data_IF_158396037102
#
_entry.id   IF_158396037102
#
_cell.length_a   1.000
_cell.length_b   1.000
_cell.length_c   1.000
_cell.angle_alpha   90.00
_cell.angle_beta   90.00
_cell.angle_gamma   90.00
#
_symmetry.space_group_name_H-M   'P 1'
#
loop_
_entity.id
_entity.type
_entity.pdbx_description
1 polymer ?
#
# COMPACT_ATOMS: atom_id res chain seq x y z
N UNK A 1 -12.23 25.79 1.35
CA UNK A 1 -10.84 26.58 0.59
C UNK A 1 -10.59 25.92 -0.85
N UNK A 2 -10.86 24.73 -1.35
CA UNK A 2 -11.08 24.13 -2.52
C UNK A 2 -12.58 23.67 -2.79
N UNK A 3 -13.38 23.50 -2.30
CA UNK A 3 -14.89 23.38 -2.45
C UNK A 3 -14.69 21.97 -3.01
N UNK A 4 -13.96 20.84 -2.95
CA UNK A 4 -13.82 19.68 -3.02
C UNK A 4 -13.86 18.80 -1.52
N UNK A 5 -14.88 17.48 -2.23
CA UNK A 5 -14.87 16.39 -0.70
C UNK A 5 -13.46 16.16 -0.71
N UNK A 6 -13.37 15.55 1.07
CA UNK A 6 -12.36 15.92 1.49
C UNK A 6 -11.62 14.38 1.34
N UNK A 7 -12.35 13.50 0.69
CA UNK A 7 -11.93 12.20 -0.11
C UNK A 7 -10.32 11.84 -0.97
N UNK A 8 -10.61 13.03 -2.01
CA UNK A 8 -10.46 13.29 -3.06
C UNK A 8 -8.69 14.07 -2.89
N UNK A 9 -8.51 14.65 -1.28
CA UNK A 9 -7.28 15.51 -1.11
C UNK A 9 -6.26 14.33 -0.18
N UNK A 10 -4.58 14.20 -0.75
CA UNK A 10 -3.86 13.71 -0.20
C UNK A 10 -2.51 14.34 0.30
N UNK A 11 -2.91 14.33 1.43
CA UNK A 11 -1.39 15.34 2.25
C UNK A 11 -0.54 13.97 2.56
N UNK A 12 0.28 14.79 2.12
CA UNK A 12 1.63 14.53 2.54
C UNK A 12 3.05 15.07 2.77
N UNK A 13 4.52 14.17 3.71
CA UNK A 13 5.91 15.19 4.01
C UNK A 13 5.81 16.32 4.32
N UNK A 14 4.71 16.53 5.78
CA UNK A 14 5.08 17.26 6.36
C UNK A 14 6.08 17.38 7.56
N UNK A 15 6.66 18.15 7.44
CA UNK A 15 8.01 18.31 8.52
C UNK A 15 7.49 20.07 9.17
N UNK A 16 7.27 20.04 10.87
CA UNK A 16 7.58 21.09 11.28
C UNK A 16 9.16 21.80 11.42
N UNK A 17 8.92 23.17 11.55
CA UNK A 17 9.71 24.07 11.99
C UNK A 17 10.47 23.76 13.51
N UNK A 18 11.85 23.99 13.92
CA UNK A 18 12.08 23.93 15.11
C UNK A 18 12.00 25.24 15.56
N UNK A 19 11.27 24.94 16.88
CA UNK A 19 10.63 26.26 17.28
C UNK A 19 9.23 25.94 17.21
N UNK A 20 8.17 25.43 16.63
CA UNK A 20 7.04 25.13 16.10
C UNK A 20 6.47 26.74 15.30
N UNK A 21 5.25 26.82 15.37
CA UNK A 21 4.85 27.65 14.33
C UNK A 21 4.71 27.95 13.17
N UNK A 22 5.22 26.62 12.50
CA UNK A 22 5.40 26.71 10.53
C UNK A 22 5.52 24.86 11.30
N UNK A 23 4.34 24.84 9.98
CA UNK A 23 4.47 22.97 9.02
C UNK A 23 4.69 23.30 7.73
N UNK A 24 5.70 22.75 7.15
CA UNK A 24 5.33 22.62 5.96
C UNK A 24 5.39 21.11 4.93
N UNK A 25 4.06 20.86 4.42
CA UNK A 25 4.10 19.73 3.81
C UNK A 25 3.69 20.31 2.33
N UNK A 26 3.20 19.13 1.62
CA UNK A 26 2.32 18.80 0.09
C UNK A 26 1.20 18.42 0.22
N UNK A 27 0.45 19.03 -0.88
CA UNK A 27 -1.29 17.91 -0.66
C UNK A 27 -1.32 17.96 -2.56
N UNK A 28 -2.19 17.27 -2.95
CA UNK A 28 -2.56 16.38 -3.98
C UNK A 28 -3.99 16.28 -3.99
N UNK A 29 -4.81 17.20 -5.13
CA UNK A 29 -6.03 17.18 -4.95
C UNK A 29 -6.40 16.72 -6.47
N UNK A 30 -6.93 15.82 -6.25
CA UNK A 30 -7.52 14.93 -7.56
C UNK A 30 -8.85 15.01 -8.10
N UNK A 31 -9.53 15.31 -9.40
CA UNK A 31 -11.00 15.79 -9.54
C UNK A 31 -11.78 14.45 -8.86
N UNK A 32 -11.44 13.17 -8.91
CA UNK A 32 -11.91 11.76 -8.78
C UNK A 32 -11.47 11.08 -8.11
N UNK A 33 -11.98 9.98 -7.73
CA UNK A 33 -11.74 9.50 -6.18
C UNK A 33 -10.60 8.23 -7.56
N UNK A 34 -11.13 7.65 -8.77
CA UNK A 34 -11.17 6.47 -9.76
C UNK A 34 -9.50 7.32 -9.88
N UNK A 35 -9.36 8.16 -10.47
CA UNK A 35 -7.63 8.58 -10.81
C UNK A 35 -7.07 8.93 -9.94
N UNK A 36 -7.29 9.27 -8.49
CA UNK A 36 -6.31 8.94 -7.11
C UNK A 36 -6.41 7.24 -6.83
N UNK A 37 -7.33 6.21 -6.90
CA UNK A 37 -6.68 4.75 -6.56
C UNK A 37 -6.06 4.47 -8.02
N UNK A 38 -5.83 5.20 -9.35
CA UNK A 38 -5.26 4.60 -10.47
C UNK A 38 -3.82 5.03 -9.38
N UNK A 39 -3.61 6.28 -9.54
CA UNK A 39 -2.02 7.07 -9.73
C UNK A 39 -1.72 7.27 -8.44
N UNK A 40 -2.32 7.13 -7.05
CA UNK A 40 -1.53 7.32 -6.16
C UNK A 40 -0.60 5.81 -5.14
N UNK A 41 0.65 6.22 -4.68
CA UNK A 41 1.03 5.58 -4.36
C UNK A 41 0.35 4.21 -3.29
N UNK A 42 0.12 2.65 -3.62
CA UNK A 42 -0.83 1.98 -2.62
C UNK A 42 -0.49 2.38 -0.97
N UNK A 43 0.51 2.98 -0.73
CA UNK A 43 0.91 3.01 0.97
C UNK A 43 0.03 3.93 0.95
N UNK A 44 -0.35 5.35 0.47
CA UNK A 44 -0.99 6.20 0.43
C UNK A 44 -2.40 5.91 0.67
N UNK A 45 -2.82 4.75 0.31
CA UNK A 45 -4.37 4.59 -0.27
C UNK A 45 -4.43 3.76 1.37
N UNK A 46 -3.57 2.72 1.45
CA UNK A 46 -3.78 2.28 2.94
C UNK A 46 -3.92 3.10 4.00
N UNK A 47 -3.18 4.76 3.87
CA UNK A 47 -3.37 5.19 4.84
C UNK A 47 -4.71 6.00 5.61
N UNK A 48 -5.27 6.04 3.92
CA UNK A 48 -6.77 6.75 3.78
C UNK A 48 -7.54 5.79 4.03
N UNK A 49 -7.67 4.33 4.62
CA UNK A 49 -8.38 3.35 4.40
C UNK A 49 -8.59 2.96 2.89
N UNK A 50 -8.66 3.32 1.84
CA UNK A 50 -8.94 2.88 0.23
C UNK A 50 -8.84 1.55 -0.04
N UNK A 51 -7.66 1.05 0.40
CA UNK A 51 -7.31 -0.62 0.18
C UNK A 51 -6.41 -1.14 1.52
N UNK A 52 -7.14 -2.33 2.11
CA UNK A 52 -6.60 -2.84 2.91
C UNK A 52 -4.97 -3.53 2.34
N UNK A 53 -3.95 -3.62 3.07
CA UNK A 53 -2.32 -4.09 2.92
C UNK A 53 -2.54 -5.72 3.04
N UNK A 54 -2.38 -6.55 2.51
CA UNK A 54 -2.20 -8.00 2.41
C UNK A 54 -0.93 -8.53 3.07
N UNK A 55 -0.55 -9.06 4.25
CA UNK A 55 0.73 -8.98 5.18
C UNK A 55 1.41 -10.60 5.16
N UNK A 56 1.28 -10.88 4.25
CA UNK A 56 2.77 -11.65 3.60
C UNK A 56 3.77 -11.73 4.02
N UNK A 57 4.78 -12.19 4.93
CA UNK A 57 5.61 -11.88 5.42
C UNK A 57 7.08 -12.01 4.80
N UNK A 58 8.02 -11.12 4.16
CA UNK A 58 8.89 -11.41 3.27
C UNK A 58 9.62 -12.97 3.26
N UNK A 59 9.71 -13.32 4.79
CA UNK A 59 10.57 -14.74 5.00
C UNK A 59 9.55 -15.67 4.67
N UNK A 60 8.01 -16.03 4.42
CA UNK A 60 7.72 -16.65 4.41
C UNK A 60 7.32 -16.79 2.62
N UNK A 61 7.30 -15.71 1.77
CA UNK A 61 7.16 -15.40 0.33
C UNK A 61 8.67 -16.22 0.08
N UNK A 62 9.63 -16.17 0.43
CA UNK A 62 11.41 -16.88 0.01
C UNK A 62 11.44 -18.14 0.53
N UNK A 63 11.11 -18.16 1.46
CA UNK A 63 10.71 -20.07 1.74
C UNK A 63 9.61 -20.80 1.03
N UNK A 64 8.47 -20.48 0.56
CA UNK A 64 7.91 -20.53 -0.06
C UNK A 64 8.37 -20.60 -1.65
N UNK A 65 8.89 -19.85 -1.95
CA UNK A 65 9.88 -19.78 -3.28
C UNK A 65 10.37 -20.86 -3.67
N UNK A 66 11.61 -21.16 -1.83
CA UNK A 66 12.71 -22.09 -2.26
C UNK A 66 12.18 -23.78 -2.29
N UNK A 67 10.86 -23.84 -1.70
CA UNK A 67 9.86 -24.84 -1.93
C UNK A 67 9.92 -25.28 -2.99
N UNK A 68 8.84 -24.65 -3.80
CA UNK A 68 8.56 -24.69 -5.33
C UNK A 68 9.51 -24.45 -5.87
N UNK A 69 10.60 -24.27 -5.52
CA UNK A 69 12.04 -24.82 -6.84
C UNK A 69 12.79 -26.06 -6.53
N UNK A 70 12.22 -26.74 -5.39
CA UNK A 70 12.50 -27.72 -5.51
C UNK A 70 11.06 -29.25 -6.13
N UNK A 71 10.43 -28.75 -6.64
CA UNK A 71 9.31 -29.57 -7.15
C UNK A 71 9.00 -29.29 -8.45
N UNK A 72 8.82 -30.46 -9.55
CA UNK A 72 8.65 -29.92 -10.83
C UNK A 72 6.93 -29.82 -11.59
N UNK A 73 6.65 -29.16 -12.25
CA UNK A 73 5.12 -29.77 -12.78
C UNK A 73 3.91 -29.35 -11.74
N UNK A 74 2.31 -30.17 -12.11
CA UNK A 74 1.77 -29.85 -11.06
C UNK A 74 2.30 -30.45 -9.63
N UNK A 75 3.36 -30.56 -8.96
CA UNK A 75 4.03 -31.09 -8.00
C UNK A 75 3.77 -29.43 -7.50
N UNK A 76 4.35 -28.69 -7.74
CA UNK A 76 4.15 -27.25 -7.47
C UNK A 76 3.04 -26.62 -6.35
N UNK A 77 2.10 -26.72 -6.92
CA UNK A 77 0.66 -26.25 -6.79
C UNK A 77 0.53 -27.15 -5.03
N UNK A 78 0.69 -28.12 -4.73
CA UNK A 78 0.98 -28.79 -3.40
C UNK A 78 1.49 -28.13 -2.18
N UNK A 79 2.74 -27.77 -2.91
CA UNK A 79 3.58 -26.51 -2.25
C UNK A 79 3.38 -25.18 -2.41
N UNK A 80 2.52 -24.76 -2.94
CA UNK A 80 2.09 -23.46 -2.69
C UNK A 80 0.86 -23.18 -1.64
N UNK A 81 0.13 -23.89 -1.51
CA UNK A 81 -0.93 -24.27 -0.93
C UNK A 81 -0.26 -24.45 0.30
N UNK A 82 -0.02 -23.18 1.44
CA UNK A 82 0.40 -23.27 2.66
C UNK A 82 -0.85 -24.13 3.51
N UNK A 83 -0.82 -25.37 4.69
CA UNK A 83 -1.65 -25.50 4.97
C UNK A 83 -2.83 -24.78 5.29
N UNK A 84 -4.45 -25.22 5.05
CA UNK A 84 -5.41 -24.32 4.91
C UNK A 84 -5.69 -24.07 6.56
N UNK A 85 -5.28 -23.15 7.30
CA UNK A 85 -5.93 -23.06 8.50
C UNK A 85 -7.43 -22.23 8.17
#
# INVERSE_FOLDING_TARGET
>A
MYKTTPDVIVCFGFRTAFGGGKSCGFALIYDSLDFLKKNEPKYRQVRMGLIEKKKAARKQRKERKNRQKKVRGTKKEKVSAGKKK
#
